data_IF_967726492779
#
_entry.id   IF_967726492779
#
_cell.length_a   1.000
_cell.length_b   1.000
_cell.length_c   1.000
_cell.angle_alpha   90.00
_cell.angle_beta   90.00
_cell.angle_gamma   90.00
#
_symmetry.space_group_name_H-M   'P 1'
#
loop_
_entity.id
_entity.type
_entity.pdbx_description
1 polymer ?
#
# COMPACT_ATOMS: atom_id res chain seq x y z
N UNK A 1 -10.18 13.59 -6.13
CA UNK A 1 -8.85 13.08 -5.72
C UNK A 1 -8.40 12.96 -3.45
N UNK A 2 -8.60 11.28 -3.76
CA UNK A 2 -8.12 10.86 -2.05
C UNK A 2 -6.49 10.73 -2.08
N UNK A 3 -6.30 11.53 -1.82
CA UNK A 3 -5.02 11.45 -1.46
C UNK A 3 -4.76 11.01 0.35
N UNK A 4 -4.68 9.71 -0.44
CA UNK A 4 -4.11 8.90 0.59
C UNK A 4 -2.50 9.64 1.26
N UNK A 5 -2.45 10.34 2.75
CA UNK A 5 -1.48 10.74 3.01
C UNK A 5 -0.49 9.87 3.83
N UNK A 6 0.62 10.13 3.75
CA UNK A 6 2.09 8.99 3.93
C UNK A 6 1.86 8.89 5.67
N UNK A 7 1.55 7.73 5.96
CA UNK A 7 1.47 7.05 7.33
C UNK A 7 -0.13 6.67 7.52
N UNK A 8 -0.62 6.74 6.74
CA UNK A 8 -2.24 6.42 6.50
C UNK A 8 -2.55 4.52 6.29
N UNK A 9 -3.12 3.70 7.14
CA UNK A 9 -3.41 2.40 6.56
C UNK A 9 -4.67 2.57 6.02
N UNK A 10 -4.59 1.83 5.28
CA UNK A 10 -5.63 1.40 3.69
C UNK A 10 -6.06 0.10 3.75
N UNK A 11 -7.26 0.02 3.59
CA UNK A 11 -7.95 -1.60 3.72
C UNK A 11 -8.27 -1.85 2.29
N UNK A 12 -8.30 -0.57 0.81
CA UNK A 12 -9.28 -0.75 -0.32
C UNK A 12 -7.78 0.27 -0.84
N UNK A 13 -7.46 -0.15 -1.74
CA UNK A 13 -6.05 1.11 -2.96
C UNK A 13 -7.61 0.99 -3.77
N UNK A 14 -7.27 2.76 -4.14
CA UNK A 14 -8.14 2.88 -5.10
C UNK A 14 -7.79 2.06 -6.84
N UNK A 15 -8.19 2.41 -7.58
CA UNK A 15 -8.08 1.69 -9.00
C UNK A 15 -7.10 2.22 -9.94
N UNK A 16 -6.40 3.42 -9.66
CA UNK A 16 -4.88 4.04 -9.56
C UNK A 16 -3.96 3.62 -9.40
N UNK A 17 -3.65 2.81 -8.36
CA UNK A 17 -2.43 1.89 -7.89
C UNK A 17 -2.08 0.59 -8.70
N UNK A 18 -0.54 1.06 -8.46
CA UNK A 18 -0.09 -0.09 -9.39
C UNK A 18 0.76 -1.43 -8.42
N UNK A 19 0.82 -2.33 -8.56
CA UNK A 19 0.83 -3.44 -7.91
C UNK A 19 2.37 -4.38 -8.72
N UNK A 20 3.17 -3.62 -7.24
CA UNK A 20 4.87 -3.66 -7.18
C UNK A 20 5.07 -4.82 -6.97
N UNK A 21 5.64 -6.29 -7.31
CA UNK A 21 5.94 -7.17 -6.73
C UNK A 21 7.78 -6.60 -6.58
N UNK A 22 8.03 -6.76 -5.06
CA UNK A 22 9.64 -6.36 -5.07
C UNK A 22 10.28 -8.00 -4.18
N UNK A 23 10.96 -8.72 -4.70
CA UNK A 23 11.07 -9.96 -3.50
C UNK A 23 9.63 -10.76 -3.75
N UNK A 24 9.70 -11.09 -2.39
CA UNK A 24 8.40 -11.90 -1.79
C UNK A 24 7.81 -10.90 -1.29
N UNK A 25 7.61 -10.18 -1.33
CA UNK A 25 6.79 -8.68 -0.57
C UNK A 25 6.36 -7.99 -2.08
N UNK A 26 4.66 -7.81 -1.90
CA UNK A 26 3.57 -7.28 -2.74
C UNK A 26 3.90 -5.72 -2.09
N UNK A 27 4.04 -4.98 -3.04
CA UNK A 27 3.90 -3.77 -3.06
C UNK A 27 2.83 -2.99 -3.70
N UNK A 28 2.52 -2.19 -3.40
CA UNK A 28 1.16 -1.24 -4.15
C UNK A 28 2.37 0.53 -4.50
N UNK A 29 2.36 0.72 -5.25
CA UNK A 29 2.96 2.20 -5.87
C UNK A 29 1.43 2.67 -6.48
N UNK A 30 1.07 4.05 -5.35
CA UNK A 30 0.21 4.89 -5.93
C UNK A 30 1.08 6.32 -5.98
N UNK A 31 1.40 6.73 -7.19
CA UNK A 31 2.35 7.65 -7.67
C UNK A 31 3.26 8.18 -6.52
N UNK A 32 3.43 8.73 -6.03
CA UNK A 32 5.04 8.90 -4.85
C UNK A 32 5.00 8.28 -3.77
N UNK A 33 3.65 7.45 -3.69
CA UNK A 33 3.61 6.80 -1.99
C UNK A 33 3.48 5.28 -2.21
N UNK A 34 4.05 4.74 -1.45
CA UNK A 34 3.93 2.83 -1.50
C UNK A 34 3.59 2.49 -0.28
N UNK A 35 2.30 1.47 -0.46
CA UNK A 35 2.06 0.27 0.21
C UNK A 35 2.88 -0.79 0.44
N UNK A 36 2.97 -1.55 1.74
CA UNK A 36 2.95 -2.94 2.45
C UNK A 36 1.84 -3.27 2.61
N UNK A 37 1.41 -4.51 2.07
CA UNK A 37 0.29 -5.67 3.17
C UNK A 37 0.51 -6.30 4.13
N UNK A 38 -0.12 -6.00 5.29
CA UNK A 38 0.56 -6.15 6.59
C UNK A 38 -0.89 -7.08 7.25
N UNK A 39 -0.47 -8.42 7.49
CA UNK A 39 -2.02 -8.94 7.76
C UNK A 39 -1.98 -9.26 9.40
N UNK A 40 -3.20 -8.57 9.73
CA UNK A 40 -3.36 -8.68 11.24
C UNK A 40 -4.68 -8.75 11.22
N UNK A 41 -4.67 -10.35 12.13
CA UNK A 41 -5.17 -11.20 12.69
C UNK A 41 -5.96 -11.91 11.43
N UNK A 42 -7.16 -11.70 11.07
CA UNK A 42 -7.91 -12.27 9.92
C UNK A 42 -7.91 -11.41 8.55
N UNK A 43 -7.31 -10.15 8.84
CA UNK A 43 -7.48 -8.78 7.87
C UNK A 43 -5.92 -8.56 7.36
N UNK A 44 -6.32 -8.05 6.31
CA UNK A 44 -5.38 -7.20 5.33
C UNK A 44 -5.81 -6.03 5.22
N UNK A 45 -4.55 -5.25 6.12
CA UNK A 45 -4.18 -3.50 6.72
C UNK A 45 -2.98 -3.07 5.05
N UNK A 46 -3.47 -2.53 4.56
CA UNK A 46 -2.07 -1.95 3.43
C UNK A 46 -1.25 -0.72 4.11
N UNK A 47 -0.33 -0.85 5.11
CA UNK A 47 0.62 -0.15 5.87
C UNK A 47 1.43 1.38 4.67
N UNK A 48 1.01 2.52 4.58
CA UNK A 48 2.10 3.17 3.62
C UNK A 48 2.95 3.41 4.24
N UNK A 49 4.46 2.95 3.36
CA UNK A 49 5.73 2.73 3.86
C UNK A 49 6.26 4.26 2.46
N UNK A 50 7.98 4.08 2.60
CA UNK A 50 8.63 5.01 2.07
C UNK A 50 8.93 3.78 0.79
N UNK A 51 9.19 4.56 -0.28
CA UNK A 51 9.77 4.11 -1.33
C UNK A 51 10.97 2.73 -0.68
N UNK A 52 11.42 1.87 -1.25
CA UNK A 52 12.89 1.19 -0.87
C UNK A 52 13.65 1.73 -1.78
#
# INVERSE_FOLDING_TARGET
MTSAAIGGTVTTLPSNCVTVFRGDLTYFQCGSVWYQPQYVGSGVTYVVVNAP
#
